data_IF_992062326984
#
_entry.id   IF_992062326984
#
_cell.length_a   1.000
_cell.length_b   1.000
_cell.length_c   1.000
_cell.angle_alpha   90.00
_cell.angle_beta   90.00
_cell.angle_gamma   90.00
#
_symmetry.space_group_name_H-M   'P 1'
#
loop_
_entity.id
_entity.type
_entity.pdbx_description
1 polymer ?
#
# COMPACT_ATOMS: atom_id res chain seq x y z
N UNK A 1 -19.69 -27.20 42.58
CA UNK A 1 -17.70 -26.62 41.77
C UNK A 1 -18.13 -26.38 40.22
N UNK A 2 -18.76 -25.09 39.98
CA UNK A 2 -18.38 -25.09 38.14
C UNK A 2 -16.92 -24.61 37.92
N UNK A 3 -16.72 -25.01 37.43
CA UNK A 3 -15.13 -25.00 36.33
C UNK A 3 -15.89 -23.84 35.81
N UNK A 4 -15.45 -22.42 36.12
CA UNK A 4 -15.54 -21.17 35.42
C UNK A 4 -14.89 -21.51 34.08
N UNK A 5 -15.51 -20.96 33.23
CA UNK A 5 -14.14 -21.30 31.73
C UNK A 5 -13.71 -20.01 31.76
N UNK A 6 -12.87 -19.93 32.16
CA UNK A 6 -11.68 -19.16 32.12
C UNK A 6 -11.57 -18.50 30.42
N UNK A 7 -12.17 -17.01 29.91
CA UNK A 7 -12.00 -16.54 28.46
C UNK A 7 -10.91 -16.97 28.10
N UNK A 8 -10.41 -17.92 27.12
CA UNK A 8 -8.97 -17.40 26.51
C UNK A 8 -9.09 -16.12 25.41
N UNK A 9 -8.30 -15.42 26.31
CA UNK A 9 -7.31 -14.31 25.25
C UNK A 9 -7.02 -14.61 23.94
N UNK A 10 -8.12 -14.43 23.33
CA UNK A 10 -7.49 -14.32 21.96
C UNK A 10 -5.93 -13.67 21.17
N UNK A 11 -5.76 -12.79 22.06
CA UNK A 11 -4.77 -11.67 21.72
C UNK A 11 -3.34 -12.14 22.59
N UNK A 12 -3.57 -12.86 23.57
CA UNK A 12 -2.34 -13.91 24.11
C UNK A 12 -1.69 -14.98 23.06
N UNK A 13 -2.49 -15.34 22.38
CA UNK A 13 -2.51 -16.85 21.62
C UNK A 13 -1.86 -16.60 20.03
N UNK A 14 -2.30 -15.07 19.86
CA UNK A 14 -1.44 -14.51 18.48
C UNK A 14 0.34 -14.35 19.06
N UNK A 15 0.16 -13.62 20.10
CA UNK A 15 1.36 -12.68 20.25
C UNK A 15 2.26 -14.26 20.78
N UNK A 16 2.10 -15.08 21.46
CA UNK A 16 2.68 -16.45 21.49
C UNK A 16 3.12 -17.30 20.43
N UNK A 17 2.19 -17.12 19.09
CA UNK A 17 2.51 -17.90 18.18
C UNK A 17 3.75 -17.54 17.05
N UNK A 18 3.50 -15.73 16.88
CA UNK A 18 4.53 -14.71 17.00
C UNK A 18 5.71 -14.93 17.31
N UNK A 19 5.51 -15.52 18.72
CA UNK A 19 6.98 -15.05 19.59
C UNK A 19 7.83 -16.79 19.26
N UNK A 20 7.14 -17.72 19.08
CA UNK A 20 7.21 -18.61 18.63
C UNK A 20 8.08 -18.88 17.32
N UNK A 21 7.64 -18.36 16.35
CA UNK A 21 8.20 -17.85 14.73
C UNK A 21 9.37 -17.14 14.80
N UNK A 22 9.23 -16.59 15.73
CA UNK A 22 10.40 -15.45 15.62
C UNK A 22 11.83 -16.38 16.77
N UNK A 23 11.25 -17.35 17.17
CA UNK A 23 11.93 -17.89 17.81
C UNK A 23 12.66 -19.00 16.85
N UNK A 24 11.99 -18.85 16.06
CA UNK A 24 12.34 -19.98 14.55
C UNK A 24 11.89 -21.52 14.70
N UNK A 25 10.29 -21.52 15.18
CA UNK A 25 9.83 -22.51 15.19
C UNK A 25 9.28 -22.80 13.57
N UNK A 26 9.06 -23.81 13.13
CA UNK A 26 9.14 -24.12 11.67
C UNK A 26 7.31 -24.18 11.46
N UNK A 27 6.81 -22.95 10.63
CA UNK A 27 5.62 -23.07 10.70
C UNK A 27 5.09 -24.07 9.29
N UNK A 28 5.47 -24.16 8.65
CA UNK A 28 5.35 -25.05 7.39
C UNK A 28 5.73 -26.92 7.81
N UNK A 29 5.69 -27.12 9.26
CA UNK A 29 5.28 -28.36 9.85
C UNK A 29 4.79 -29.58 9.63
N UNK A 30 5.17 -30.50 8.78
CA UNK A 30 3.88 -30.99 8.34
C UNK A 30 4.00 -32.43 9.73
N UNK A 31 2.74 -32.75 9.80
CA UNK A 31 2.63 -33.79 10.78
C UNK A 31 1.85 -34.87 10.09
N UNK A 32 1.74 -36.56 10.34
CA UNK A 32 0.69 -37.36 9.64
C UNK A 32 -0.57 -36.96 9.56
N UNK A 33 -1.24 -36.00 10.48
CA UNK A 33 -2.40 -35.18 10.76
C UNK A 33 -2.37 -34.18 9.44
N UNK A 34 -1.23 -34.11 8.78
CA UNK A 34 -1.12 -33.14 7.93
C UNK A 34 -0.60 -31.41 8.29
N UNK A 35 -0.59 -30.32 7.77
CA UNK A 35 -0.12 -29.02 8.57
C UNK A 35 -0.71 -28.71 9.38
N UNK A 36 0.00 -27.63 10.05
CA UNK A 36 -0.36 -27.06 11.21
C UNK A 36 -1.72 -26.28 10.92
N UNK A 37 -1.94 -25.47 9.82
CA UNK A 37 -3.20 -24.98 8.94
C UNK A 37 -3.98 -26.24 9.42
N UNK A 38 -4.34 -26.87 8.54
CA UNK A 38 -5.23 -28.54 8.68
C UNK A 38 -5.51 -28.86 9.89
N UNK A 39 -4.85 -28.93 10.96
CA UNK A 39 -5.11 -29.16 12.68
C UNK A 39 -5.78 -27.89 12.93
N UNK A 40 -5.08 -27.09 12.90
CA UNK A 40 -6.26 -25.80 13.49
C UNK A 40 -7.68 -25.87 12.68
N UNK A 41 -7.71 -26.24 11.39
CA UNK A 41 -9.36 -26.50 10.15
C UNK A 41 -9.94 -27.18 11.27
N UNK A 42 -9.50 -28.48 11.55
CA UNK A 42 -9.96 -29.62 11.94
C UNK A 42 -10.53 -29.68 13.56
N UNK A 43 -10.25 -28.78 14.50
CA UNK A 43 -10.29 -28.98 15.66
C UNK A 43 -11.87 -28.79 15.71
N UNK A 44 -12.35 -29.62 16.67
CA UNK A 44 -14.18 -30.21 16.94
C UNK A 44 -14.68 -28.62 17.94
N UNK A 45 -13.95 -27.44 18.59
CA UNK A 45 -14.67 -26.35 18.37
C UNK A 45 -13.91 -25.12 17.39
N UNK A 46 -14.91 -24.18 16.73
CA UNK A 46 -14.39 -23.55 15.68
C UNK A 46 -15.01 -22.15 16.20
N UNK A 47 -14.18 -21.65 17.32
CA UNK A 47 -14.67 -20.31 18.12
C UNK A 47 -13.98 -19.24 16.91
N UNK A 48 -14.39 -17.91 17.06
CA UNK A 48 -13.74 -16.76 16.43
C UNK A 48 -12.41 -16.77 17.18
N UNK A 49 -11.57 -17.22 18.49
CA UNK A 49 -10.62 -17.47 19.08
C UNK A 49 -9.40 -18.61 17.88
N UNK A 50 -9.91 -19.02 16.76
CA UNK A 50 -9.47 -20.42 16.26
C UNK A 50 -9.33 -19.66 14.87
N UNK A 51 -10.49 -19.05 14.24
CA UNK A 51 -10.30 -17.95 13.36
C UNK A 51 -8.83 -17.09 13.32
N UNK A 52 -8.89 -15.70 14.16
CA UNK A 52 -7.42 -15.31 14.67
C UNK A 52 -6.58 -15.90 14.31
N UNK A 53 -6.28 -16.99 15.48
CA UNK A 53 -5.09 -18.04 15.41
C UNK A 53 -4.92 -18.86 13.86
N UNK A 54 -5.77 -19.24 12.75
CA UNK A 54 -5.70 -19.67 11.31
C UNK A 54 -5.28 -18.57 10.42
N UNK A 55 -5.84 -16.75 11.09
CA UNK A 55 -5.26 -15.94 10.32
C UNK A 55 -3.96 -15.59 10.21
N UNK A 56 -3.61 -15.26 11.69
CA UNK A 56 -2.41 -15.19 12.22
C UNK A 56 -1.35 -16.05 11.45
N UNK A 57 -1.67 -18.05 11.50
CA UNK A 57 -0.63 -18.64 11.03
C UNK A 57 -0.67 -18.14 9.25
N UNK A 58 -1.60 -18.29 8.81
CA UNK A 58 -1.31 -17.75 6.84
C UNK A 58 -0.85 -16.55 6.73
N UNK A 59 -1.17 -15.51 7.62
CA UNK A 59 0.17 -14.46 7.90
C UNK A 59 1.23 -14.64 8.16
N UNK A 60 1.83 -15.57 8.69
CA UNK A 60 3.18 -15.86 9.25
C UNK A 60 3.51 -16.71 8.24
N UNK A 61 2.70 -16.91 7.27
CA UNK A 61 3.79 -17.51 6.10
C UNK A 61 3.15 -19.21 5.72
N UNK A 62 2.42 -19.61 6.58
CA UNK A 62 1.91 -20.94 6.65
C UNK A 62 1.45 -20.95 4.91
N UNK A 63 1.80 -22.53 4.99
CA UNK A 63 1.01 -22.56 3.47
C UNK A 63 0.17 -23.67 3.37
N UNK A 64 -1.28 -22.53 2.47
CA UNK A 64 -2.42 -23.16 2.41
C UNK A 64 -2.61 -24.38 1.43
N UNK A 65 -1.69 -24.47 0.83
CA UNK A 65 -1.38 -25.94 -0.18
C UNK A 65 -0.78 -26.62 -0.31
N UNK A 66 -0.48 -26.63 1.24
CA UNK A 66 0.61 -27.75 1.76
C UNK A 66 0.22 -28.80 1.33
N UNK A 67 0.70 -30.12 1.12
CA UNK A 67 -0.17 -31.25 1.12
C UNK A 67 0.34 -32.10 1.78
N UNK A 68 -1.33 -33.13 1.95
CA UNK A 68 -0.86 -34.06 2.95
C UNK A 68 -2.00 -33.89 4.79
N UNK A 69 -2.17 -35.35 5.19
CA UNK A 69 -2.89 -35.11 5.99
C UNK A 69 -4.51 -36.09 6.00
N UNK A 70 -5.22 -35.40 6.63
CA UNK A 70 -6.71 -36.47 6.72
C UNK A 70 -7.33 -35.83 5.25
N UNK A 71 -6.89 -34.49 4.54
CA UNK A 71 -7.27 -33.37 3.82
C UNK A 71 -6.23 -33.59 2.65
N UNK A 72 -6.53 -33.42 1.69
CA UNK A 72 -5.80 -32.85 0.49
C UNK A 72 -4.58 -31.90 0.54
N UNK A 73 -5.02 -30.72 1.35
CA UNK A 73 -5.05 -29.13 1.56
C UNK A 73 -5.67 -28.43 2.82
N UNK A 74 -5.41 -27.34 3.31
CA UNK A 74 -6.34 -26.63 4.60
C UNK A 74 -7.24 -25.91 3.22
N UNK A 75 -7.29 -25.73 2.06
CA UNK A 75 -8.37 -25.11 1.46
C UNK A 75 -9.80 -26.54 1.80
N UNK A 76 -9.20 -27.71 1.52
CA UNK A 76 -10.02 -28.54 1.17
C UNK A 76 -10.44 -29.17 2.38
N UNK A 77 -9.67 -29.55 4.01
CA UNK A 77 -10.57 -29.17 5.05
C UNK A 77 -11.23 -28.45 5.62
N UNK A 78 -11.34 -26.96 4.99
CA UNK A 78 -12.02 -25.86 5.47
C UNK A 78 -13.46 -26.31 4.34
N UNK A 79 -13.44 -26.78 3.12
CA UNK A 79 -14.42 -27.20 2.34
C UNK A 79 -15.01 -27.93 3.08
N UNK A 80 -14.39 -28.98 3.04
CA UNK A 80 -15.09 -30.22 4.02
C UNK A 80 -16.05 -29.36 5.18
N UNK A 81 -15.80 -28.63 6.16
CA UNK A 81 -16.59 -27.99 7.03
C UNK A 81 -17.51 -26.99 6.54
N UNK A 82 -17.78 -26.71 5.40
CA UNK A 82 -18.49 -25.15 4.78
C UNK A 82 -19.49 -26.26 3.57
N UNK A 83 -19.10 -27.42 3.54
CA UNK A 83 -20.55 -28.75 3.11
C UNK A 83 -21.49 -28.54 3.56
N UNK A 84 -22.48 -27.78 3.55
CA UNK A 84 -23.71 -28.55 3.79
C UNK A 84 -24.39 -29.79 3.21
N UNK A 85 -23.96 -31.24 4.24
CA UNK A 85 -24.59 -31.91 3.29
C UNK A 85 -25.98 -32.53 4.30
N UNK A 86 -26.41 -33.14 3.16
CA UNK A 86 -27.75 -33.50 4.09
C UNK A 86 -27.86 -34.52 4.33
N UNK A 87 -27.01 -35.49 5.05
CA UNK A 87 -27.25 -36.63 5.44
C UNK A 87 -26.74 -37.17 6.89
N UNK A 88 -25.95 -36.09 7.73
CA UNK A 88 -25.37 -36.56 9.12
C UNK A 88 -26.30 -36.37 9.58
N UNK A 89 -26.87 -37.15 10.14
CA UNK A 89 -27.93 -36.94 11.31
C UNK A 89 -26.67 -37.25 12.43
N UNK A 90 -26.87 -36.24 13.18
CA UNK A 90 -26.55 -35.86 14.58
C UNK A 90 -25.88 -34.24 15.09
N UNK A 91 -26.75 -33.80 16.03
CA UNK A 91 -26.68 -32.63 16.74
C UNK A 91 -26.68 -31.24 15.94
N UNK A 92 -27.96 -30.48 16.04
CA UNK A 92 -28.05 -28.98 15.85
C UNK A 92 -27.94 -28.32 16.99
N UNK A 93 -27.20 -27.85 17.14
CA UNK A 93 -26.84 -26.35 17.73
C UNK A 93 -25.87 -25.36 17.40
N UNK A 94 -26.68 -24.20 16.81
CA UNK A 94 -25.48 -23.15 16.91
C UNK A 94 -24.23 -22.60 16.10
N UNK A 95 -24.97 -22.91 14.52
CA UNK A 95 -23.87 -21.79 14.13
C UNK A 95 -24.78 -21.27 12.80
N UNK A 96 -25.25 -19.80 13.07
CA UNK A 96 -26.16 -19.04 12.12
C UNK A 96 -24.96 -17.82 11.82
N UNK A 97 -23.66 -18.00 11.74
CA UNK A 97 -22.83 -16.93 11.27
C UNK A 97 -22.33 -17.88 10.16
N UNK A 98 -22.47 -17.48 9.26
CA UNK A 98 -22.00 -18.15 7.26
C UNK A 98 -20.33 -17.14 7.54
N UNK A 99 -19.56 -18.14 8.00
CA UNK A 99 -18.45 -17.95 7.35
C UNK A 99 -17.89 -18.41 6.36
N UNK A 100 -17.98 -17.96 5.10
CA UNK A 100 -17.61 -17.67 3.80
C UNK A 100 -16.06 -17.74 3.76
N UNK A 101 -15.58 -18.54 2.49
CA UNK A 101 -14.12 -18.43 2.05
C UNK A 101 -13.58 -16.96 1.98
N UNK A 102 -14.71 -16.09 1.65
CA UNK A 102 -14.43 -14.65 1.55
C UNK A 102 -13.91 -14.04 3.19
N UNK A 103 -14.12 -14.52 4.32
CA UNK A 103 -13.79 -14.19 5.70
C UNK A 103 -12.12 -14.70 5.52
N UNK A 104 -11.80 -15.25 4.87
CA UNK A 104 -10.12 -15.14 4.64
C UNK A 104 -9.49 -15.29 3.85
N UNK A 105 -10.05 -13.95 2.54
CA UNK A 105 -9.56 -13.77 1.80
C UNK A 105 -8.83 -14.55 0.58
N UNK A 106 -9.34 -15.86 0.57
CA UNK A 106 -8.54 -16.44 -0.64
C UNK A 106 -9.87 -16.89 -1.32
N UNK A 107 -9.41 -16.60 -3.25
CA UNK A 107 -10.58 -17.22 -4.21
C UNK A 107 -10.45 -18.26 -4.33
N UNK A 108 -11.92 -18.38 -4.74
CA UNK A 108 -12.34 -19.57 -5.33
C UNK A 108 -12.26 -19.87 -6.68
N UNK A 109 -12.20 -20.35 -7.80
CA UNK A 109 -12.41 -20.72 -9.05
C UNK A 109 -13.80 -21.28 -9.34
N UNK A 110 -14.70 -20.73 -9.96
CA UNK A 110 -16.27 -21.06 -9.85
C UNK A 110 -15.66 -22.38 -10.82
N UNK A 111 -15.91 -23.12 -11.53
CA UNK A 111 -15.79 -24.30 -12.63
C UNK A 111 -17.23 -24.44 -13.13
N UNK A 112 -17.37 -24.20 -14.45
CA UNK A 112 -18.48 -24.81 -15.34
C UNK A 112 -19.82 -24.90 -14.93
N UNK A 113 -20.32 -24.19 -16.11
CA UNK A 113 -21.27 -24.54 -16.65
C UNK A 113 -21.25 -24.50 -18.52
N UNK A 114 -21.72 -25.49 -18.63
CA UNK A 114 -21.55 -25.30 -20.53
C UNK A 114 -22.94 -24.85 -21.07
N UNK A 115 -22.18 -23.83 -22.11
CA UNK A 115 -23.36 -23.97 -23.15
C UNK A 115 -23.26 -22.83 -24.39
N UNK A 116 -23.21 -22.84 -25.10
CA UNK A 116 -22.58 -22.09 -26.54
C UNK A 116 -23.95 -20.97 -26.68
N UNK A 117 -23.43 -20.04 -27.38
CA UNK A 117 -23.24 -20.07 -28.90
C UNK A 117 -23.30 -18.71 -30.09
N UNK A 118 -23.00 -18.65 -30.93
CA UNK A 118 -22.11 -17.21 -31.88
C UNK A 118 -22.88 -16.55 -31.79
N UNK A 119 -22.08 -15.42 -32.19
CA UNK A 119 -22.10 -14.29 -33.45
C UNK A 119 -20.83 -13.88 -33.64
N UNK A 120 -20.17 -13.65 -35.23
CA UNK A 120 -18.96 -13.18 -36.09
C UNK A 120 -19.74 -11.54 -36.38
N UNK A 121 -18.18 -10.87 -35.63
CA UNK A 121 -18.37 -10.27 -37.00
C UNK A 121 -17.25 -9.78 -36.74
N UNK A 122 -16.40 -9.82 -37.97
CA UNK A 122 -15.25 -9.31 -38.42
C UNK A 122 -15.21 -7.62 -38.64
N UNK A 123 -13.56 -7.02 -37.92
CA UNK A 123 -13.51 -5.43 -38.38
C UNK A 123 -12.10 -6.26 -38.86
N UNK A 124 -12.05 -5.22 -39.49
CA UNK A 124 -10.80 -5.17 -40.47
C UNK A 124 -9.64 -4.21 -39.78
N UNK A 125 -8.52 -4.45 -39.91
CA UNK A 125 -7.32 -3.67 -39.62
C UNK A 125 -6.51 -2.67 -40.44
N UNK A 126 -6.41 -1.40 -40.43
CA UNK A 126 -5.28 -1.28 -40.83
C UNK A 126 -3.65 -0.58 -39.91
N UNK A 127 -2.59 -0.63 -40.58
CA UNK A 127 -1.76 -1.11 -40.18
C UNK A 127 -0.77 -0.51 -39.14
N UNK A 128 0.27 -0.61 -38.81
CA UNK A 128 1.79 -0.79 -38.14
C UNK A 128 1.64 0.72 -37.51
N UNK A 129 1.52 1.07 -36.01
CA UNK A 129 2.04 1.66 -34.93
C UNK A 129 2.27 0.26 -33.97
N UNK A 130 3.45 0.24 -33.29
CA UNK A 130 3.66 -0.68 -32.12
C UNK A 130 2.80 -0.30 -30.87
N UNK A 131 1.77 -0.47 -31.01
CA UNK A 131 0.63 -0.39 -29.69
C UNK A 131 0.97 -1.18 -28.48
N UNK A 132 1.96 -0.65 -28.06
CA UNK A 132 2.31 -0.91 -26.52
C UNK A 132 0.85 -1.71 -25.71
N UNK A 133 0.61 -2.63 -25.47
CA UNK A 133 0.14 -3.48 -24.66
C UNK A 133 -0.42 -2.68 -23.33
N UNK A 134 -1.37 -1.88 -22.71
CA UNK A 134 -1.51 -1.15 -22.03
C UNK A 134 -0.99 -1.71 -20.89
N UNK A 135 -0.65 -1.26 -19.92
CA UNK A 135 0.27 -1.45 -19.18
C UNK A 135 -1.23 -1.38 -17.71
N UNK A 136 -0.90 -3.06 -17.44
CA UNK A 136 -2.94 -3.07 -16.77
C UNK A 136 -2.23 -3.15 -15.52
N UNK A 137 -2.70 -2.72 -14.21
CA UNK A 137 -2.42 -2.98 -12.64
C UNK A 137 -3.33 -4.31 -12.68
N UNK A 138 -2.17 -5.33 -12.03
CA UNK A 138 -3.00 -6.52 -11.17
C UNK A 138 -4.22 -6.61 -10.54
N UNK A 139 -5.70 -6.61 -11.17
CA UNK A 139 -6.47 -6.15 -10.35
C UNK A 139 -6.71 -7.42 -9.65
N UNK A 140 -6.03 -8.45 -9.23
CA UNK A 140 -6.30 -9.28 -8.13
C UNK A 140 -5.21 -8.75 -7.10
N UNK A 141 -4.31 -7.43 -6.96
CA UNK A 141 -3.81 -7.35 -6.49
C UNK A 141 -4.12 -5.53 -5.81
N UNK A 142 -4.61 -5.16 -7.13
CA UNK A 142 -5.13 -3.35 -6.81
C UNK A 142 -6.78 -3.75 -7.03
N UNK A 143 -6.81 -3.34 -5.73
CA UNK A 143 -8.35 -4.10 -4.98
C UNK A 143 -8.79 -2.49 -4.16
N UNK A 144 -10.04 -2.58 -3.82
CA UNK A 144 -10.61 -1.46 -2.61
C UNK A 144 -9.68 -1.88 -1.51
N UNK A 145 -9.76 -3.19 -1.40
CA UNK A 145 -9.21 -3.64 -0.01
C UNK A 145 -7.62 -3.08 0.19
N UNK A 146 -7.07 -3.46 -1.02
CA UNK A 146 -5.51 -2.63 -1.12
C UNK A 146 -5.25 -1.38 -0.49
N UNK A 147 -6.61 -0.36 -1.11
CA UNK A 147 -6.07 0.83 -1.29
C UNK A 147 -6.97 1.56 0.31
N UNK A 148 -8.31 0.84 1.11
CA UNK A 148 -8.50 0.60 2.60
C UNK A 148 -7.28 0.71 3.01
N UNK A 149 -6.36 -0.46 3.20
CA UNK A 149 -5.15 -0.88 3.95
C UNK A 149 -3.98 -0.37 4.46
N UNK A 150 -3.82 0.49 2.80
CA UNK A 150 -3.09 1.39 2.62
C UNK A 150 -3.15 2.47 3.76
N UNK A 151 -4.49 3.26 3.70
CA UNK A 151 -5.23 4.02 4.46
C UNK A 151 -5.10 3.90 5.82
N UNK A 152 -5.41 2.72 6.07
CA UNK A 152 -6.09 2.31 7.52
C UNK A 152 -3.86 2.34 8.12
N UNK A 153 -3.53 1.52 7.41
CA UNK A 153 -1.83 1.75 7.89
C UNK A 153 -1.19 2.99 8.02
N UNK A 154 -1.56 4.18 7.02
CA UNK A 154 -0.54 4.74 6.83
C UNK A 154 -0.94 6.44 8.23
N UNK A 155 -2.67 6.43 7.62
CA UNK A 155 -3.23 7.70 8.41
C UNK A 155 -4.09 7.02 9.60
N UNK A 156 -3.56 5.77 10.40
CA UNK A 156 -4.54 5.52 11.49
C UNK A 156 -4.25 6.23 12.83
N UNK A 157 -5.42 6.68 13.11
CA UNK A 157 -5.56 7.96 14.02
C UNK A 157 -6.31 8.91 13.85
N UNK A 158 -5.94 9.13 12.40
CA UNK A 158 -6.34 10.99 11.92
C UNK A 158 -7.69 10.83 11.97
N UNK A 159 -8.63 11.62 12.22
CA UNK A 159 -10.15 11.97 11.79
C UNK A 159 -9.80 12.12 10.11
N UNK A 160 -10.77 11.68 8.89
CA UNK A 160 -10.98 12.41 7.87
C UNK A 160 -11.52 13.83 7.82
N UNK A 161 -10.60 14.51 6.91
CA UNK A 161 -10.79 16.02 6.89
C UNK A 161 -10.01 16.76 8.30
N UNK A 162 -8.96 16.05 8.93
CA UNK A 162 -8.60 16.70 10.00
C UNK A 162 -7.66 17.60 9.41
N UNK A 163 -7.49 19.22 10.14
CA UNK A 163 -6.51 20.20 9.61
C UNK A 163 -5.32 20.04 10.25
N UNK A 164 -5.06 19.44 11.09
CA UNK A 164 -3.52 19.10 11.58
C UNK A 164 -3.57 17.42 11.83
N UNK A 165 -2.10 17.14 11.76
CA UNK A 165 -1.99 15.24 12.25
C UNK A 165 -1.55 15.84 14.19
N UNK A 166 -2.69 14.29 14.59
CA UNK A 166 -1.95 14.05 15.77
C UNK A 166 -0.54 13.63 15.79
N UNK A 167 -0.40 13.51 16.93
CA UNK A 167 0.90 13.44 17.29
C UNK A 167 1.56 11.80 17.05
N UNK A 168 0.63 10.92 17.10
CA UNK A 168 1.39 9.89 16.39
C UNK A 168 1.33 9.43 15.20
N UNK A 169 0.44 10.17 14.24
CA UNK A 169 0.68 10.20 12.60
C UNK A 169 2.02 11.24 12.40
N UNK A 170 2.81 12.36 12.92
CA UNK A 170 3.48 12.88 12.88
C UNK A 170 4.84 11.93 13.11
N UNK A 171 4.86 11.15 14.08
CA UNK A 171 5.91 10.00 14.88
C UNK A 171 6.09 9.07 13.70
N UNK A 172 4.72 8.35 13.34
CA UNK A 172 4.77 7.20 12.08
C UNK A 172 5.18 8.11 10.71
N UNK A 173 5.02 8.79 10.59
CA UNK A 173 5.68 9.70 9.25
C UNK A 173 7.03 9.71 9.19
N UNK A 174 7.17 10.59 10.04
CA UNK A 174 8.84 11.75 10.13
C UNK A 174 9.99 10.85 11.24
N UNK A 175 8.74 10.61 12.57
CA UNK A 175 10.33 11.38 13.45
C UNK A 175 9.81 10.19 14.87
N UNK A 176 9.37 8.94 14.21
CA UNK A 176 9.52 7.99 15.16
C UNK A 176 11.26 7.26 15.99
N UNK A 177 10.88 6.70 16.82
CA UNK A 177 12.04 5.98 17.49
C UNK A 177 12.73 4.63 16.50
N UNK A 178 13.64 4.20 16.27
CA UNK A 178 14.23 3.54 15.40
C UNK A 178 13.86 2.26 15.65
N UNK A 179 13.06 1.60 16.77
CA UNK A 179 12.17 0.55 17.25
C UNK A 179 10.66 0.96 16.79
N UNK A 180 10.12 1.84 16.84
CA UNK A 180 8.53 2.01 15.75
C UNK A 180 9.06 2.70 14.53
N UNK A 181 10.31 2.78 14.16
CA UNK A 181 10.28 2.36 12.52
C UNK A 181 10.37 1.17 11.80
N UNK A 182 11.24 0.64 12.57
CA UNK A 182 11.77 -0.88 12.39
C UNK A 182 10.13 -1.43 12.16
N UNK A 183 9.49 -1.34 13.51
CA UNK A 183 8.15 -1.93 13.73
C UNK A 183 7.09 -2.23 12.40
N UNK A 184 7.62 -0.69 12.10
CA UNK A 184 6.22 0.03 11.08
C UNK A 184 6.79 -0.50 9.63
N UNK A 185 8.24 -0.58 9.63
CA UNK A 185 8.85 -0.82 7.94
C UNK A 185 8.31 -2.89 7.93
N UNK A 186 8.23 -3.39 8.71
CA UNK A 186 7.41 -4.81 9.19
C UNK A 186 6.19 -4.76 9.06
N UNK A 187 5.49 -3.78 9.30
CA UNK A 187 4.14 -3.83 8.70
C UNK A 187 3.93 -3.41 7.24
N UNK A 188 4.60 -2.32 6.36
CA UNK A 188 5.00 -2.08 5.36
C UNK A 188 5.22 -3.18 4.61
N UNK A 189 6.00 -4.04 4.46
CA UNK A 189 6.60 -5.36 3.86
C UNK A 189 5.75 -6.47 3.86
N UNK A 190 4.55 -6.25 5.06
CA UNK A 190 3.72 -7.38 5.15
C UNK A 190 2.65 -7.47 4.68
N UNK A 191 2.06 -6.52 4.48
CA UNK A 191 0.99 -5.78 3.74
C UNK A 191 1.14 -4.96 2.51
N UNK A 192 2.21 -4.91 2.05
CA UNK A 192 2.33 -3.62 0.93
C UNK A 192 2.91 -4.21 -0.37
N UNK A 193 4.26 -4.96 0.26
CA UNK A 193 5.54 -5.60 -0.62
C UNK A 193 4.76 -6.19 -2.18
N UNK A 194 3.52 -7.33 -1.97
CA UNK A 194 3.04 -7.44 -3.46
C UNK A 194 2.46 -6.64 -4.45
N UNK A 195 1.86 -5.67 -4.04
CA UNK A 195 1.48 -4.33 -4.81
C UNK A 195 3.18 -3.87 -5.07
N UNK A 196 3.87 -3.70 -4.20
CA UNK A 196 4.88 -2.75 -5.04
C UNK A 196 6.02 -4.33 -5.47
N UNK A 197 6.27 -4.79 -5.28
CA UNK A 197 6.51 -6.40 -6.34
C UNK A 197 5.86 -6.35 -7.66
N UNK A 198 4.75 -6.28 -7.57
CA UNK A 198 3.90 -6.25 -8.96
C UNK A 198 4.42 -4.92 -9.91
N UNK A 199 4.72 -4.30 -9.39
CA UNK A 199 5.34 -2.39 -10.28
C UNK A 199 6.59 -2.69 -10.30
N UNK A 200 7.16 -3.71 -10.14
CA UNK A 200 8.79 -3.61 -10.08
C UNK A 200 9.55 -3.56 -11.92
N UNK A 201 10.54 -2.95 -11.54
CA UNK A 201 11.43 -2.82 -12.77
C UNK A 201 10.91 -3.81 -13.90
N UNK A 202 10.49 -5.26 -13.65
CA UNK A 202 10.09 -6.64 -14.40
C UNK A 202 8.96 -6.62 -14.99
N UNK A 203 8.09 -6.34 -13.89
CA UNK A 203 7.33 -6.40 -14.05
C UNK A 203 6.38 -5.09 -14.58
N UNK A 204 6.74 -3.21 -14.35
CA UNK A 204 6.43 -2.16 -14.89
C UNK A 204 7.51 -1.45 -15.50
N UNK A 205 8.29 -1.75 -16.48
CA UNK A 205 9.29 -0.73 -16.88
C UNK A 205 8.41 0.30 -17.00
N UNK A 206 9.74 1.14 -17.25
CA UNK A 206 9.12 2.74 -17.37
C UNK A 206 10.18 3.35 -18.06
N UNK A 207 11.39 2.72 -18.25
CA UNK A 207 12.53 3.19 -19.29
C UNK A 207 11.41 3.80 -20.85
N UNK A 208 11.89 4.62 -21.36
CA UNK A 208 11.37 5.67 -22.57
C UNK A 208 9.71 5.98 -22.62
N UNK A 209 9.22 6.23 -21.69
CA UNK A 209 8.30 6.13 -21.67
C UNK A 209 7.89 8.02 -21.08
N UNK A 210 6.75 8.34 -21.55
CA UNK A 210 6.30 10.04 -21.56
C UNK A 210 5.68 9.55 -19.58
N UNK A 211 5.43 10.66 -19.06
CA UNK A 211 4.64 10.59 -17.40
C UNK A 211 3.43 10.43 -18.09
N UNK A 212 2.79 10.98 -18.92
CA UNK A 212 1.24 10.71 -19.18
C UNK A 212 1.03 9.08 -19.27
N UNK A 213 2.13 8.19 -20.09
CA UNK A 213 2.02 6.86 -19.93
C UNK A 213 2.81 5.95 -19.09
N UNK A 214 3.31 6.51 -17.86
CA UNK A 214 3.79 5.90 -16.81
C UNK A 214 2.36 6.31 -15.84
N UNK A 215 1.75 7.25 -15.82
CA UNK A 215 0.89 7.36 -15.06
C UNK A 215 -0.61 6.59 -14.99
N UNK A 216 -1.24 6.66 -16.76
CA UNK A 216 -2.39 6.35 -17.29
C UNK A 216 -2.68 4.75 -16.97
N UNK A 217 -2.00 3.77 -16.35
CA UNK A 217 -2.72 2.78 -15.36
C UNK A 217 -3.35 3.13 -14.29
N UNK A 218 -2.57 4.03 -12.93
CA UNK A 218 -3.17 4.72 -12.14
C UNK A 218 -4.16 5.42 -12.01
N UNK A 219 -4.12 6.52 -13.05
CA UNK A 219 -5.05 7.68 -13.54
C UNK A 219 -6.04 6.53 -13.73
N UNK A 220 -6.39 5.76 -14.34
CA UNK A 220 -7.67 4.79 -15.13
C UNK A 220 -8.44 3.80 -13.87
N UNK A 221 -6.99 3.17 -12.77
CA UNK A 221 -8.01 2.95 -11.46
C UNK A 221 -8.24 3.79 -11.21
N UNK A 222 -8.25 4.93 -10.68
CA UNK A 222 -8.65 5.85 -9.72
C UNK A 222 -9.97 6.64 -10.40
N UNK A 223 -9.80 6.81 -11.67
CA UNK A 223 -11.18 6.95 -12.22
C UNK A 223 -12.15 5.86 -12.49
N UNK A 224 -11.76 4.59 -12.69
CA UNK A 224 -13.14 3.83 -12.16
C UNK A 224 -13.20 3.52 -11.25
N UNK A 225 -12.66 4.14 -9.63
CA UNK A 225 -13.19 4.44 -7.96
C UNK A 225 -14.64 4.56 -8.09
N UNK A 226 -15.77 4.01 -8.23
CA UNK A 226 -16.80 3.72 -8.15
C UNK A 226 -17.17 3.56 -6.67
N UNK A 227 -17.40 4.19 -5.37
CA UNK A 227 -17.85 4.02 -4.60
C UNK A 227 -19.22 3.66 -4.98
N UNK A 228 -20.11 3.02 -4.25
CA UNK A 228 -21.66 2.69 -4.00
C UNK A 228 -21.96 3.80 -2.94
N UNK A 229 -21.92 4.66 -3.65
CA UNK A 229 -22.62 6.12 -2.79
C UNK A 229 -21.47 7.30 -2.11
N UNK A 230 -19.93 6.68 -2.36
CA UNK A 230 -18.75 7.37 -1.78
C UNK A 230 -18.31 8.13 -2.72
N UNK A 231 -18.75 9.51 -2.42
CA UNK A 231 -17.97 10.56 -3.60
C UNK A 231 -16.62 11.01 -3.20
N UNK A 232 -16.32 10.50 -2.27
CA UNK A 232 -14.63 10.67 -2.13
C UNK A 232 -13.78 9.16 -2.57
N UNK A 233 -14.09 8.40 -3.22
CA UNK A 233 -13.61 7.09 -3.49
C UNK A 233 -12.31 7.43 -4.30
N UNK A 234 -12.41 7.49 -5.61
CA UNK A 234 -11.58 8.47 -6.39
C UNK A 234 -10.39 9.62 -5.37
N UNK A 235 -10.58 10.04 -4.61
CA UNK A 235 -9.86 10.62 -3.58
C UNK A 235 -8.91 9.67 -2.68
N UNK A 236 -10.01 9.01 -1.95
CA UNK A 236 -9.24 7.88 -1.12
C UNK A 236 -8.52 6.92 -2.34
N UNK A 237 -8.19 6.55 -3.45
CA UNK A 237 -7.59 5.85 -3.75
C UNK A 237 -6.61 6.49 -4.71
N UNK A 238 -6.26 7.88 -4.88
CA UNK A 238 -5.47 8.44 -6.00
C UNK A 238 -4.53 8.75 -4.75
N UNK A 239 -4.76 9.34 -2.91
CA UNK A 239 -4.11 9.25 -1.91
C UNK A 239 -3.31 8.09 -1.72
N UNK A 240 -4.00 6.87 -1.58
CA UNK A 240 -3.59 5.42 -1.40
C UNK A 240 -2.64 5.23 -2.54
N UNK A 241 -2.20 5.46 -3.60
CA UNK A 241 -1.39 5.61 -4.94
C UNK A 241 -0.37 6.05 -4.53
N UNK A 242 -0.81 7.53 -3.84
CA UNK A 242 0.63 8.33 -3.36
C UNK A 242 1.72 8.29 -2.65
N UNK A 243 0.68 7.61 -1.52
CA UNK A 243 1.98 6.57 -0.17
C UNK A 243 2.23 5.35 -0.86
N UNK A 244 1.37 4.35 -1.93
CA UNK A 244 2.06 3.25 -2.32
C UNK A 244 3.37 3.23 -3.04
N UNK A 245 3.14 4.39 -4.07
CA UNK A 245 4.55 4.59 -4.85
C UNK A 245 5.69 5.44 -4.55
N UNK A 246 5.04 6.81 -3.79
CA UNK A 246 6.39 7.33 -2.93
C UNK A 246 7.18 7.12 -1.54
N UNK A 247 5.81 7.13 -0.72
CA UNK A 247 6.44 6.51 0.77
C UNK A 247 6.59 4.70 1.17
N UNK A 248 5.57 4.19 0.98
CA UNK A 248 6.16 2.25 0.95
C UNK A 248 7.52 2.28 0.69
N UNK A 249 7.77 2.19 -0.71
CA UNK A 249 9.24 2.34 -1.61
C UNK A 249 10.56 2.33 0.04
N UNK A 250 10.30 3.92 0.06
CA UNK A 250 11.01 4.43 1.36
C UNK A 250 11.23 3.62 2.71
N UNK A 251 10.20 3.00 3.10
CA UNK A 251 9.42 2.08 4.17
C UNK A 251 10.64 0.37 3.74
N UNK A 252 10.26 -0.17 2.38
CA UNK A 252 10.81 -1.48 2.64
C UNK A 252 12.36 -1.60 1.66
N UNK A 253 12.84 -0.30 1.30
CA UNK A 253 14.20 -0.26 1.03
C UNK A 253 14.62 0.51 1.72
N UNK A 254 15.63 0.39 2.62
CA UNK A 254 16.33 1.51 3.89
C UNK A 254 17.92 1.58 3.35
N UNK A 255 18.59 0.39 2.69
CA UNK A 255 19.77 0.29 2.68
C UNK A 255 20.31 0.95 1.63
N UNK A 256 21.47 1.07 1.62
CA UNK A 256 22.44 1.46 -0.04
C UNK A 256 22.20 1.05 -1.00
N UNK A 257 21.88 -0.65 -0.72
CA UNK A 257 21.72 -1.64 -1.84
C UNK A 257 20.54 -1.28 -2.44
N UNK A 258 19.64 -1.39 -1.44
CA UNK A 258 18.39 -1.30 -2.03
C UNK A 258 17.10 0.26 -2.61
N UNK A 259 17.69 1.69 -1.63
CA UNK A 259 17.71 2.87 -2.08
C UNK A 259 18.13 2.97 -3.58
N UNK A 260 18.84 2.62 -4.45
CA UNK A 260 18.46 3.08 -5.65
C UNK A 260 17.37 2.64 -6.53
N UNK A 261 16.53 1.04 -6.28
CA UNK A 261 15.51 0.81 -6.99
C UNK A 261 14.57 2.16 -6.50
N UNK A 262 14.65 2.87 -5.41
CA UNK A 262 13.71 3.53 -4.62
C UNK A 262 13.73 5.19 -5.70
N UNK A 263 14.69 5.80 -6.12
CA UNK A 263 15.63 6.30 -6.85
C UNK A 263 14.64 6.30 -8.46
N UNK A 264 15.16 5.39 -8.80
CA UNK A 264 15.37 4.93 -10.18
C UNK A 264 14.63 4.29 -11.06
N UNK A 265 13.39 3.71 -10.05
CA UNK A 265 12.31 3.16 -10.41
C UNK A 265 10.80 4.09 -9.71
N UNK A 266 11.02 4.16 -8.54
CA UNK A 266 9.54 3.88 -7.62
C UNK A 266 9.38 5.62 -7.51
N UNK A 267 10.18 6.51 -7.84
CA UNK A 267 10.37 7.72 -7.27
C UNK A 267 9.67 8.18 -8.71
N UNK A 268 10.25 8.30 -10.02
CA UNK A 268 9.91 8.45 -11.24
C UNK A 268 8.16 8.09 -11.33
N UNK A 269 7.80 7.38 -10.95
CA UNK A 269 6.48 6.66 -11.37
C UNK A 269 5.36 7.57 -10.14
N UNK A 270 5.57 7.98 -9.14
CA UNK A 270 5.06 8.50 -8.18
C UNK A 270 5.46 10.24 -8.65
N UNK A 271 6.36 10.50 -8.95
CA UNK A 271 6.38 12.01 -9.83
C UNK A 271 5.73 11.84 -10.75
N UNK A 272 5.41 11.06 -11.90
CA UNK A 272 4.58 10.72 -12.82
C UNK A 272 3.15 10.97 -12.76
N UNK A 273 2.68 10.64 -11.45
CA UNK A 273 1.45 10.59 -10.93
C UNK A 273 1.18 11.97 -10.16
N UNK A 274 1.98 12.10 -9.14
CA UNK A 274 1.69 13.61 -8.56
C UNK A 274 1.65 14.99 -9.66
N UNK A 275 2.41 15.03 -10.37
CA UNK A 275 2.50 15.68 -12.03
C UNK A 275 1.02 15.66 -12.45
N UNK A 276 0.56 14.60 -12.94
CA UNK A 276 -0.82 14.35 -13.36
C UNK A 276 -2.26 14.90 -12.34
N UNK A 277 -1.58 14.38 -11.26
CA UNK A 277 -3.02 15.06 -10.21
C UNK A 277 -2.82 16.27 -9.97
N UNK A 278 -1.75 16.91 -9.92
CA UNK A 278 -1.79 18.19 -9.73
C UNK A 278 -1.63 19.22 -10.89
N UNK A 279 -1.71 18.85 -12.19
CA UNK A 279 -1.80 19.75 -13.54
C UNK A 279 -2.72 19.51 -14.07
N UNK A 280 -3.52 18.42 -14.12
CA UNK A 280 -4.67 17.40 -15.12
C UNK A 280 -6.02 17.89 -14.22
N UNK A 281 -7.16 18.29 -15.05
CA UNK A 281 -8.10 18.15 -14.11
C UNK A 281 -9.01 16.78 -14.04
N UNK A 282 -9.36 16.31 -13.30
CA UNK A 282 -10.26 15.76 -13.29
C UNK A 282 -10.89 15.21 -14.37
N UNK A 283 -11.08 13.71 -15.22
CA UNK A 283 -12.41 13.70 -16.31
C UNK A 283 -13.70 14.74 -16.48
N UNK A 284 -14.02 15.21 -16.99
CA UNK A 284 -15.66 15.80 -16.86
C UNK A 284 -15.66 16.58 -15.32
N UNK A 285 -14.48 17.15 -15.36
CA UNK A 285 -15.15 18.40 -14.60
C UNK A 285 -12.99 19.52 -14.52
N UNK A 286 -13.72 20.57 -13.98
CA UNK A 286 -12.31 21.61 -14.00
C UNK A 286 -11.45 21.74 -12.85
N UNK A 287 -12.01 20.51 -11.88
CA UNK A 287 -11.08 20.67 -10.60
C UNK A 287 -9.65 19.59 -10.73
N UNK A 288 -8.64 20.28 -10.10
CA UNK A 288 -7.64 18.80 -9.67
C UNK A 288 -8.20 18.10 -8.54
N UNK A 289 -7.37 16.89 -9.21
CA UNK A 289 -7.44 15.91 -7.83
C UNK A 289 -7.09 16.23 -6.38
N UNK A 290 -6.14 17.00 -6.17
CA UNK A 290 -5.55 17.71 -4.82
C UNK A 290 -6.69 18.54 -3.57
N UNK A 291 -7.54 19.18 -5.00
CA UNK A 291 -8.90 19.99 -4.72
C UNK A 291 -10.09 19.38 -3.98
N UNK A 292 -10.13 18.17 -4.32
CA UNK A 292 -11.38 17.42 -4.30
C UNK A 292 -12.22 18.03 -2.92
N UNK A 293 -13.00 18.20 -1.96
CA UNK A 293 -13.78 19.02 -1.16
C UNK A 293 -13.21 18.56 0.58
N UNK A 294 -13.43 16.70 0.31
CA UNK A 294 -13.04 16.11 1.37
C UNK A 294 -11.43 16.06 1.91
N UNK A 295 -10.35 16.55 0.84
CA UNK A 295 -8.55 16.79 1.26
C UNK A 295 -8.64 18.46 1.44
N UNK A 296 -9.43 19.26 0.48
CA UNK A 296 -8.42 20.90 -0.08
C UNK A 296 -8.21 21.43 1.41
N UNK A 297 -8.69 20.98 2.90
CA UNK A 297 -8.33 21.82 3.51
C UNK A 297 -7.23 20.93 5.22
N UNK A 298 -7.32 19.41 4.19
CA UNK A 298 -7.22 18.80 4.98
C UNK A 298 -5.82 18.47 4.59
N UNK A 299 -4.71 18.94 4.83
CA UNK A 299 -3.20 19.18 5.13
C UNK A 299 -2.54 18.32 5.27
N UNK A 300 -2.60 17.13 6.50
CA UNK A 300 -2.61 15.61 6.52
C UNK A 300 -2.38 14.49 5.56
N UNK A 301 -3.73 14.95 4.99
CA UNK A 301 -4.08 14.34 3.83
C UNK A 301 -3.42 14.48 1.97
N UNK A 302 -3.66 15.96 2.17
CA UNK A 302 -2.99 16.54 1.02
C UNK A 302 -1.70 16.75 0.78
N UNK A 303 -1.01 16.94 1.85
CA UNK A 303 1.01 16.71 1.25
C UNK A 303 1.14 15.85 0.23
N UNK A 304 0.62 14.69 1.07
CA UNK A 304 1.24 13.57 0.53
C UNK A 304 0.88 13.52 -1.43
N UNK A 305 0.09 14.57 -1.94
CA UNK A 305 0.13 14.75 -3.36
C UNK A 305 1.05 15.33 -4.48
N UNK A 306 1.73 16.02 -2.90
CA UNK A 306 3.02 17.15 -2.96
C UNK A 306 4.57 16.63 -2.55
N UNK A 307 4.09 15.38 -1.76
CA UNK A 307 5.54 15.25 -1.45
C UNK A 307 6.92 14.46 -2.59
N UNK A 308 6.02 13.89 -3.70
CA UNK A 308 6.85 13.11 -4.42
C UNK A 308 7.12 14.19 -6.04
N UNK A 309 7.17 15.62 -5.55
CA UNK A 309 7.47 16.84 -6.09
C UNK A 309 8.57 16.82 -5.24
N UNK A 310 8.53 17.42 -3.95
CA UNK A 310 9.53 17.44 -3.51
C UNK A 310 11.12 16.30 -3.13
N UNK A 311 10.52 15.36 -3.67
CA UNK A 311 11.27 14.61 -3.71
C UNK A 311 12.05 14.52 -4.86
N UNK A 312 11.55 15.15 -5.59
CA UNK A 312 12.24 14.97 -7.33
C UNK A 312 13.70 15.63 -7.70
N UNK A 313 14.80 15.60 -8.17
CA UNK A 313 15.77 16.19 -8.90
C UNK A 313 15.67 16.93 -9.89
N UNK A 314 14.00 17.30 -10.37
CA UNK A 314 13.96 18.40 -11.09
C UNK A 314 13.23 19.44 -10.60
N UNK A 315 14.22 20.65 -10.62
CA UNK A 315 13.77 22.37 -10.47
C UNK A 315 12.20 22.41 -10.58
N UNK A 316 11.67 21.85 -11.87
CA UNK A 316 10.06 22.54 -12.43
C UNK A 316 8.82 21.73 -11.57
N UNK A 317 9.54 20.70 -11.15
CA UNK A 317 8.17 20.31 -9.88
C UNK A 317 8.46 21.07 -8.33
N UNK A 318 9.80 21.62 -8.09
CA UNK A 318 9.69 22.51 -7.11
C UNK A 318 8.82 23.50 -7.18
N UNK A 319 8.87 24.41 -8.16
CA UNK A 319 8.29 25.55 -8.44
C UNK A 319 7.06 25.42 -9.18
N UNK A 320 6.14 24.18 -9.45
CA UNK A 320 4.88 23.57 -9.06
C UNK A 320 4.42 23.46 -8.39
N UNK A 321 4.77 22.93 -6.61
CA UNK A 321 4.32 22.77 -5.55
C UNK A 321 4.67 24.02 -4.51
N UNK A 322 5.51 25.20 -5.18
CA UNK A 322 5.57 26.36 -4.58
C UNK A 322 5.08 27.51 -4.99
N UNK A 323 4.24 26.96 -6.36
CA UNK A 323 3.04 27.89 -6.65
C UNK A 323 2.03 26.95 -6.09
N UNK A 324 1.88 25.83 -5.40
CA UNK A 324 0.35 25.44 -4.79
C UNK A 324 0.53 25.74 -3.74
N UNK A 325 1.45 26.37 -3.23
CA UNK A 325 1.18 26.55 -1.44
C UNK A 325 0.91 28.56 -1.25
N UNK A 326 1.14 28.96 -2.63
CA UNK A 326 1.07 30.02 -2.56
C UNK A 326 -0.63 29.92 -3.09
N UNK A 327 -1.11 29.35 -4.16
CA UNK A 327 -2.32 29.47 -4.14
C UNK A 327 -3.28 28.66 -3.14
N UNK A 328 -2.78 27.86 -2.08
CA UNK A 328 -3.26 27.24 -0.39
C UNK A 328 -2.99 28.33 0.39
N UNK A 329 -1.92 29.16 0.43
CA UNK A 329 -1.67 30.70 1.21
C UNK A 329 -2.72 30.98 1.13
N UNK A 330 -3.05 32.34 -0.38
CA UNK A 330 -4.20 32.70 -0.25
C UNK A 330 -5.57 32.60 -0.13
N UNK A 331 -6.04 30.73 -0.13
CA UNK A 331 -6.94 30.66 -0.03
C UNK A 331 -7.58 30.21 1.43
N UNK A 332 -6.45 30.04 2.50
CA UNK A 332 -6.66 29.29 3.86
C UNK A 332 -5.84 30.29 4.15
N UNK A 333 -5.51 32.20 4.24
CA UNK A 333 -4.70 33.27 5.40
C UNK A 333 -5.34 33.16 6.05
N UNK A 334 -7.14 32.89 6.52
CA UNK A 334 -7.79 33.36 8.23
C UNK A 334 -7.96 32.14 8.23
N UNK A 335 -7.30 30.88 8.29
CA UNK A 335 -7.38 29.61 9.21
C UNK A 335 -6.17 29.65 9.44
N UNK A 336 -5.88 29.73 10.81
CA UNK A 336 -4.63 29.72 11.29
C UNK A 336 -4.04 28.41 11.84
N UNK A 337 -4.89 26.93 11.81
CA UNK A 337 -4.64 25.72 11.99
C UNK A 337 -4.04 25.76 11.04
N UNK A 338 -4.30 25.56 9.41
CA UNK A 338 -3.89 25.18 8.53
C UNK A 338 -2.48 26.18 7.53
N UNK A 339 -2.75 27.79 8.04
CA UNK A 339 -1.65 27.96 8.46
C UNK A 339 -0.56 27.72 8.53
N UNK A 340 -0.42 27.55 9.93
CA UNK A 340 0.41 27.19 10.94
C UNK A 340 1.34 25.38 10.11
N UNK A 341 0.57 24.76 9.64
CA UNK A 341 1.22 23.37 9.38
C UNK A 341 1.65 23.54 8.07
N UNK A 342 1.03 24.58 7.16
CA UNK A 342 1.39 24.87 5.85
C UNK A 342 2.85 25.50 6.15
N UNK A 343 3.13 26.60 6.63
CA UNK A 343 4.98 27.11 7.48
C UNK A 343 5.52 25.84 7.14
N UNK A 344 5.23 24.71 7.71
CA UNK A 344 6.34 23.61 7.98
C UNK A 344 6.68 23.08 6.69
N UNK A 345 5.58 22.34 5.76
CA UNK A 345 5.44 22.64 4.41
C UNK A 345 6.93 23.48 3.58
N UNK A 346 6.07 24.74 3.55
CA UNK A 346 7.40 25.74 3.17
C UNK A 346 8.63 26.00 3.78
N UNK A 347 8.64 25.30 4.74
CA UNK A 347 10.18 25.13 5.35
C UNK A 347 10.89 24.18 4.55
N UNK A 348 10.06 23.39 4.78
CA UNK A 348 11.09 22.12 3.95
C UNK A 348 10.80 21.97 2.54
N UNK A 349 10.10 22.26 1.79
CA UNK A 349 10.46 23.06 -0.27
C UNK A 349 11.33 23.84 0.28
N UNK A 350 11.53 24.77 0.90
CA UNK A 350 12.87 26.02 1.01
C UNK A 350 14.16 24.82 1.03
N UNK A 351 14.28 24.19 1.98
CA UNK A 351 15.40 23.21 1.79
C UNK A 351 15.48 22.39 0.56
N UNK A 352 14.73 21.60 0.27
CA UNK A 352 15.20 21.08 -0.67
C UNK A 352 15.59 21.81 -2.33
N UNK A 353 14.61 22.82 -2.48
CA UNK A 353 15.28 23.89 -3.50
C UNK A 353 16.51 24.16 -4.01
N UNK A 354 16.54 24.90 -2.35
CA UNK A 354 18.45 24.93 -2.04
C UNK A 354 19.06 24.23 -2.37
N UNK A 355 19.07 22.95 -2.26
CA UNK A 355 19.83 21.97 -2.41
C UNK A 355 20.10 21.27 -4.30
N UNK A 356 18.46 21.38 -4.52
CA UNK A 356 18.62 21.00 -6.10
C UNK A 356 18.82 22.62 -7.20
N UNK A 357 18.61 23.58 -6.54
CA UNK A 357 19.14 24.44 -7.37
C UNK A 357 20.41 24.71 -7.20
N UNK A 358 21.32 24.31 -6.12
CA UNK A 358 22.88 25.01 -6.08
C UNK A 358 23.57 23.38 -6.70
N UNK A 359 22.96 22.04 -7.06
CA UNK A 359 24.43 21.32 -7.25
C UNK A 359 23.23 20.26 -8.34
N UNK A 360 21.62 20.41 -8.84
CA UNK A 360 20.98 20.27 -9.57
C UNK A 360 20.47 18.60 -9.71
N UNK A 361 20.83 18.34 -8.37
CA UNK A 361 20.79 16.95 -7.48
C UNK A 361 20.73 17.02 -6.18
N UNK A 362 20.21 15.98 -5.58
CA UNK A 362 20.42 15.47 -4.09
C UNK A 362 21.54 14.70 -3.92
N UNK A 363 22.51 15.54 -3.25
CA UNK A 363 24.43 14.99 -3.36
C UNK A 363 24.37 13.49 -2.23
N UNK A 364 23.53 13.55 -1.22
CA UNK A 364 23.30 12.46 -0.64
C UNK A 364 22.61 10.75 -1.41
N UNK A 365 22.33 11.84 -2.39
CA UNK A 365 21.93 9.92 -3.29
C UNK A 365 22.66 9.16 -4.24
N UNK A 366 23.96 10.38 -4.14
CA UNK A 366 25.41 9.92 -4.94
C UNK A 366 26.00 8.20 -4.57
N UNK A 367 26.31 8.26 -3.60
CA UNK A 367 26.49 7.17 -3.47
C UNK A 367 25.56 5.90 -3.54
N UNK A 368 24.49 5.91 -2.94
CA UNK A 368 23.56 4.90 -3.59
C UNK A 368 23.58 4.49 -5.00
N UNK A 369 23.36 6.01 -5.84
CA UNK A 369 23.43 5.96 -7.33
C UNK A 369 24.50 5.62 -7.83
N UNK A 370 25.42 5.55 -7.08
CA UNK A 370 26.84 5.11 -8.03
C UNK A 370 27.09 6.35 -8.45
N UNK A 371 26.73 7.55 -8.14
CA UNK A 371 27.56 8.75 -9.04
C UNK A 371 28.62 9.19 -7.99
N UNK A 372 29.54 9.62 -9.06
CA UNK A 372 30.75 11.10 -8.40
C UNK A 372 30.03 11.97 -7.71
N UNK A 373 30.71 12.16 -6.69
CA UNK A 373 30.35 13.35 -5.94
C UNK A 373 31.54 14.10 -6.52
N UNK A 374 30.85 15.52 -6.91
CA UNK A 374 32.30 16.75 -7.03
C UNK A 374 32.68 17.24 -5.65
N UNK A 375 33.28 17.80 -6.10
CA UNK A 375 34.42 18.44 -4.48
C UNK A 375 33.23 19.14 -3.86
N UNK A 376 32.79 20.38 -4.38
CA UNK A 376 31.52 20.85 -3.46
C UNK A 376 30.57 20.01 -2.80
N UNK A 377 29.72 18.84 -3.36
CA UNK A 377 29.08 18.18 -2.90
C UNK A 377 29.60 17.08 -1.95
N UNK A 378 30.81 17.90 -1.81
CA UNK A 378 32.14 16.63 -0.75
C UNK A 378 32.21 17.85 0.68
N UNK A 379 32.36 18.49 0.57
CA UNK A 379 32.33 19.79 1.56
C UNK A 379 31.34 20.14 2.09
N UNK A 380 29.98 19.79 1.48
CA UNK A 380 28.74 20.29 1.69
C UNK A 380 28.03 18.96 2.65
N UNK A 381 28.53 17.78 2.62
CA UNK A 381 27.89 16.37 3.09
C UNK A 381 28.67 16.35 4.36
N UNK A 382 30.49 16.68 4.50
CA UNK A 382 31.49 16.93 5.23
C UNK A 382 31.14 17.99 6.33
N UNK A 383 30.42 19.02 6.04
CA UNK A 383 29.50 20.80 6.73
C UNK A 383 28.78 20.38 7.13
N UNK A 384 27.52 19.00 7.20
CA UNK A 384 26.78 18.94 7.85
C UNK A 384 25.79 19.24 6.99
N UNK A 385 25.97 19.81 6.11
CA UNK A 385 24.57 19.97 4.67
C UNK A 385 23.21 18.74 4.82
N UNK A 386 22.26 19.35 4.71
CA UNK A 386 20.97 18.63 4.68
C UNK A 386 20.90 17.18 4.10
N UNK A 387 20.46 16.17 4.38
CA UNK A 387 19.88 15.02 4.22
C UNK A 387 18.38 15.13 4.21
N UNK A 388 17.93 14.26 3.22
CA UNK A 388 16.25 13.63 3.21
C UNK A 388 16.21 12.69 2.80
N UNK A 389 14.94 11.40 3.47
CA UNK A 389 15.55 10.00 2.92
C UNK A 389 15.67 9.26 3.80
N UNK A 390 15.35 7.75 3.72
CA UNK A 390 15.52 6.90 4.63
C UNK A 390 17.09 6.90 5.47
N UNK A 391 17.81 7.19 4.67
CA UNK A 391 19.55 6.79 5.63
C UNK A 391 20.20 7.87 6.50
N UNK A 392 18.64 8.90 6.99
CA UNK A 392 19.51 10.02 7.91
C UNK A 392 19.54 9.47 9.21
#
# INVERSE_FOLDING_TARGET
MSLDHEEVDVSTNIEVIEMLVAAGANIGLQRPSGSLLQTCITRRAFSKANIAVIKALIYLGADVHAEGGGYKNALDAMRARTCRCQDCNHGREELTQNVSLFDFGLPIPYTFCCAALSLSSRVLVPDSGIMATPRVLNKTIFTPNLYQSIRDLWFSGLPWAAKSPTEEATQRWFSGSKEAKAAFDKLCHLHLNPAISSISPSNFPIKGLTDAEIAAPFVAEIEAAEGSGDAEAKTKTALSFMILLDQIPRNLYRTKETLPLVYTHYDPIAVSLARHITSMPISGSSTRWDLLPGIRHSLPYRQWFYMPLMHSENLADHKNFINILEELKEETKEDEEIVEFMKTMEIFENMHVRIVERFGRYPHRNDGLGRESTNEEKEWLEGGGEKFGVGS
#
